data_IF_475752541772
#
_entry.id   IF_475752541772
#
_cell.length_a   1.000
_cell.length_b   1.000
_cell.length_c   1.000
_cell.angle_alpha   90.00
_cell.angle_beta   90.00
_cell.angle_gamma   90.00
#
_symmetry.space_group_name_H-M   'P 1'
#
loop_
_entity.id
_entity.type
_entity.pdbx_description
1 polymer ?
#
# COMPACT_ATOMS: atom_id res chain seq x y z
N UNK A 1 -23.28 21.73 39.88
CA UNK A 1 -22.48 22.18 38.89
C UNK A 1 -22.04 20.72 38.62
N UNK A 2 -22.37 20.58 37.24
CA UNK A 2 -21.92 19.06 36.44
C UNK A 2 -20.64 19.63 35.40
N UNK A 3 -19.83 19.57 35.77
CA UNK A 3 -18.41 19.69 35.11
C UNK A 3 -18.57 18.90 33.87
N UNK A 4 -18.95 19.51 32.65
CA UNK A 4 -18.18 19.18 31.16
C UNK A 4 -17.02 19.47 30.91
N UNK A 5 -16.83 18.10 31.44
CA UNK A 5 -14.80 17.98 30.81
C UNK A 5 -15.33 17.74 29.15
N UNK A 6 -14.20 19.24 28.32
CA UNK A 6 -14.36 19.13 27.07
C UNK A 6 -13.92 17.96 26.47
N UNK A 7 -14.68 16.58 25.94
CA UNK A 7 -14.17 15.68 24.94
C UNK A 7 -13.45 16.47 23.96
N UNK A 8 -12.18 16.16 23.93
CA UNK A 8 -11.01 16.30 23.15
C UNK A 8 -12.12 15.96 21.48
N UNK A 9 -11.08 16.98 20.45
CA UNK A 9 -11.80 16.95 18.98
C UNK A 9 -11.56 15.03 19.18
N UNK A 10 -12.29 14.86 18.48
CA UNK A 10 -11.95 13.08 18.01
C UNK A 10 -11.91 13.05 16.47
N UNK A 11 -11.41 14.07 15.84
CA UNK A 11 -11.71 14.09 14.40
C UNK A 11 -10.03 14.65 13.54
N UNK A 12 -9.35 14.67 14.29
CA UNK A 12 -7.82 15.14 13.57
C UNK A 12 -7.49 13.60 12.37
N UNK A 13 -7.97 13.86 11.60
CA UNK A 13 -7.34 12.97 9.87
C UNK A 13 -6.08 12.85 10.44
N UNK A 14 -5.57 11.63 10.38
CA UNK A 14 -4.23 11.37 10.16
C UNK A 14 -3.61 10.86 8.91
N UNK A 15 -2.59 12.00 7.97
CA UNK A 15 -2.13 11.53 7.05
C UNK A 15 -1.19 10.22 6.91
N UNK A 16 -1.29 8.62 6.77
CA UNK A 16 -0.51 7.74 6.71
C UNK A 16 -0.21 7.44 5.31
N UNK A 17 1.42 6.61 5.44
CA UNK A 17 1.78 6.75 4.24
C UNK A 17 2.61 5.17 4.30
N UNK A 18 2.07 4.25 3.39
CA UNK A 18 2.38 2.73 3.28
C UNK A 18 3.90 2.85 2.30
N UNK A 19 5.11 2.17 2.86
CA UNK A 19 6.27 2.63 2.24
C UNK A 19 7.26 0.61 2.31
N UNK A 20 7.35 0.66 1.00
CA UNK A 20 8.22 0.03 1.15
C UNK A 20 9.71 -0.07 0.62
N UNK A 21 10.69 -1.27 0.86
CA UNK A 21 12.19 -0.93 0.64
C UNK A 21 12.23 -2.35 -0.22
N UNK A 22 12.43 -2.67 -1.78
CA UNK A 22 12.94 -3.50 -2.58
C UNK A 22 13.79 -3.47 -3.31
N UNK A 23 14.79 -4.95 -3.08
CA UNK A 23 15.48 -5.04 -3.87
C UNK A 23 15.24 -5.49 -5.69
N UNK A 24 15.57 -4.53 -6.42
CA UNK A 24 15.13 -4.65 -7.73
C UNK A 24 16.15 -5.41 -8.92
N UNK A 25 15.88 -6.41 -9.56
CA UNK A 25 16.64 -6.88 -10.46
C UNK A 25 16.60 -7.05 -11.81
N UNK A 26 16.99 -6.19 -12.75
CA UNK A 26 16.46 -5.90 -14.36
C UNK A 26 14.70 -5.58 -13.93
N UNK A 27 14.17 -5.35 -13.48
CA UNK A 27 13.17 -4.54 -13.36
C UNK A 27 13.08 -3.05 -12.97
N UNK A 28 12.23 -2.59 -13.10
CA UNK A 28 11.63 -1.23 -12.45
C UNK A 28 10.21 -0.86 -12.98
N UNK A 29 10.13 0.17 -12.16
CA UNK A 29 8.48 0.92 -12.53
C UNK A 29 7.36 0.06 -11.44
N UNK A 30 7.88 -1.11 -10.83
CA UNK A 30 6.34 -1.93 -9.40
C UNK A 30 5.85 -0.92 -9.34
N UNK A 31 4.47 -1.13 -9.78
CA UNK A 31 3.14 -0.53 -9.17
C UNK A 31 2.15 -1.04 -9.05
N UNK A 32 0.84 -1.03 -8.48
CA UNK A 32 -0.35 -1.63 -8.70
C UNK A 32 -0.84 -1.54 -9.91
N UNK A 33 -1.24 -2.66 -10.80
CA UNK A 33 -1.68 -3.07 -12.51
C UNK A 33 -2.54 -2.50 -12.39
N UNK A 34 -3.80 -2.21 -11.68
CA UNK A 34 -5.04 -1.52 -11.89
C UNK A 34 -5.59 -0.29 -10.99
N UNK A 35 -6.76 0.02 -11.18
CA UNK A 35 -7.01 1.34 -10.41
C UNK A 35 -8.00 0.39 -9.32
N UNK A 36 -8.34 -0.85 -9.31
CA UNK A 36 -8.95 -1.91 -8.13
C UNK A 36 -8.03 -2.38 -7.32
N UNK A 37 -7.17 -1.77 -7.67
CA UNK A 37 -5.96 -2.69 -6.35
C UNK A 37 -6.57 -2.17 -5.00
N UNK A 38 -5.94 -3.80 -4.03
CA UNK A 38 -6.11 -4.29 -3.29
C UNK A 38 -5.45 -3.70 -1.74
N UNK A 39 -5.11 -2.37 -1.16
CA UNK A 39 -4.00 -2.86 -0.05
C UNK A 39 -4.27 -2.98 0.95
N UNK A 40 -3.57 -4.57 1.21
CA UNK A 40 -3.84 -5.14 2.47
C UNK A 40 -3.53 -4.78 3.75
N UNK A 41 -4.18 -4.53 4.19
CA UNK A 41 -3.72 -3.55 6.11
C UNK A 41 -4.32 -4.04 7.30
N UNK A 42 -3.43 -3.92 8.19
CA UNK A 42 -3.88 -4.19 9.91
C UNK A 42 -4.33 -2.87 10.10
N UNK A 43 -5.16 -2.87 10.51
CA UNK A 43 -6.03 -1.81 11.32
C UNK A 43 -6.25 -1.53 12.96
N UNK A 44 -5.66 -0.74 13.57
CA UNK A 44 -5.60 -0.44 15.06
C UNK A 44 -6.47 0.51 15.30
N UNK A 45 -7.82 0.45 16.09
CA UNK A 45 -8.78 1.56 16.19
C UNK A 45 -8.16 2.32 17.54
N UNK A 46 -8.35 3.57 16.57
CA UNK A 46 -8.02 4.73 17.41
C UNK A 46 -8.78 4.99 18.89
N UNK A 47 -9.62 4.75 19.70
CA UNK A 47 -10.55 4.69 20.31
C UNK A 47 -10.53 4.03 21.14
N UNK A 48 -9.97 2.29 21.03
CA UNK A 48 -9.81 1.96 22.30
C UNK A 48 -8.33 1.10 21.84
N UNK A 49 -8.04 0.93 21.22
CA UNK A 49 -6.74 0.42 20.63
C UNK A 49 -6.36 -1.24 19.89
N UNK A 50 -7.70 -1.90 19.47
CA UNK A 50 -7.97 -2.80 19.42
C UNK A 50 -7.24 -3.14 17.66
N UNK A 51 -7.20 -4.31 17.18
CA UNK A 51 -6.40 -4.41 16.14
C UNK A 51 -7.53 -5.34 15.61
N UNK A 52 -7.66 -5.47 14.31
CA UNK A 52 -8.34 -5.94 13.39
C UNK A 52 -7.46 -7.65 13.55
N UNK A 53 -7.93 -9.09 13.38
CA UNK A 53 -7.87 -9.96 13.76
C UNK A 53 -7.34 -10.79 12.25
N UNK A 54 -8.05 -9.98 11.45
CA UNK A 54 -7.30 -10.63 9.80
C UNK A 54 -7.05 -9.22 9.35
N UNK A 55 -6.28 -9.45 8.03
CA UNK A 55 -6.23 -8.10 6.77
C UNK A 55 -7.65 -7.62 6.42
N UNK A 56 -7.93 -6.40 6.54
CA UNK A 56 -8.72 -5.75 5.65
C UNK A 56 -8.18 -5.40 4.30
N UNK A 57 -8.77 -4.60 3.55
CA UNK A 57 -8.07 -4.00 2.71
C UNK A 57 -9.07 -3.00 2.30
N UNK A 58 -8.30 -1.70 1.32
CA UNK A 58 -8.91 -0.65 1.07
C UNK A 58 -8.44 -0.45 -0.53
N UNK A 59 -9.35 0.18 -1.57
CA UNK A 59 -8.65 0.07 -3.03
C UNK A 59 -9.47 1.74 -3.17
N UNK A 60 -8.98 2.17 -4.69
CA UNK A 60 -9.28 3.50 -4.93
C UNK A 60 -10.75 3.43 -5.45
N UNK A 61 -11.10 2.78 -5.98
CA UNK A 61 -12.90 2.73 -6.72
C UNK A 61 -14.25 2.75 -5.91
N UNK A 62 -13.66 1.43 -4.64
CA UNK A 62 -14.97 1.39 -4.18
C UNK A 62 -15.14 2.72 -3.20
N UNK A 63 -16.58 2.72 -2.73
CA UNK A 63 -17.00 4.12 -1.63
C UNK A 63 -17.94 3.71 -1.17
N UNK A 64 -18.01 3.55 0.43
CA UNK A 64 -18.90 3.20 1.06
C UNK A 64 -19.08 4.30 1.96
N UNK A 65 -20.84 4.59 1.98
CA UNK A 65 -21.19 5.78 2.76
C UNK A 65 -20.96 5.59 4.54
N UNK A 66 -20.49 6.81 4.89
CA UNK A 66 -19.63 6.16 5.94
C UNK A 66 -21.43 6.95 7.12
N UNK A 67 -21.55 6.10 8.06
CA UNK A 67 -23.02 6.60 8.93
C UNK A 67 -22.99 7.28 9.29
N UNK A 68 -24.32 8.10 9.61
CA UNK A 68 -23.96 9.84 10.66
C UNK A 68 -23.61 10.57 9.79
N UNK A 69 -22.70 10.18 8.47
CA UNK A 69 -22.17 11.18 7.38
C UNK A 69 -22.78 11.63 5.98
N UNK A 70 -22.74 12.96 4.86
CA UNK A 70 -23.04 13.20 3.96
C UNK A 70 -22.18 12.81 3.27
N UNK A 71 -21.24 12.26 3.32
CA UNK A 71 -20.09 11.39 2.52
C UNK A 71 -19.45 9.85 2.70
N UNK A 72 -18.72 9.74 1.59
CA UNK A 72 -18.32 7.83 1.25
C UNK A 72 -16.89 8.14 1.48
N UNK A 73 -16.38 6.92 1.68
CA UNK A 73 -14.68 6.90 2.07
C UNK A 73 -14.38 5.18 1.74
N UNK A 74 -13.39 5.59 0.57
CA UNK A 74 -12.63 4.30 0.48
C UNK A 74 -12.80 2.82 1.40
N UNK A 75 -12.75 3.15 2.74
CA UNK A 75 -13.08 2.15 3.84
C UNK A 75 -14.01 2.84 4.99
N UNK A 76 -14.73 2.16 5.27
CA UNK A 76 -15.70 2.08 6.16
C UNK A 76 -15.65 1.05 7.28
N UNK A 77 -14.82 0.91 8.35
CA UNK A 77 -14.57 -0.32 9.82
C UNK A 77 -15.41 0.19 10.65
N UNK A 78 -15.96 -0.62 11.43
CA UNK A 78 -16.47 -0.98 12.36
C UNK A 78 -15.37 -1.66 13.47
N UNK A 79 -15.53 -1.20 14.47
CA UNK A 79 -14.68 -1.80 15.39
C UNK A 79 -15.43 -3.19 15.90
N UNK A 80 -14.74 -4.03 16.03
CA UNK A 80 -15.48 -5.50 16.81
C UNK A 80 -15.67 -5.33 18.47
N UNK A 81 -14.86 -4.68 19.17
CA UNK A 81 -14.89 -4.73 20.48
C UNK A 81 -15.65 -2.73 20.87
N UNK A 82 -15.47 -2.08 20.64
CA UNK A 82 -15.50 -0.59 20.97
C UNK A 82 -17.34 -0.07 20.36
N UNK A 83 -17.10 -0.83 19.03
CA UNK A 83 -18.41 -0.67 18.26
C UNK A 83 -18.20 0.82 17.16
N UNK A 84 -17.66 1.77 17.65
CA UNK A 84 -16.65 2.59 16.72
C UNK A 84 -16.72 2.35 15.28
N UNK A 85 -17.10 3.22 14.64
CA UNK A 85 -17.31 3.40 13.11
C UNK A 85 -15.99 4.56 12.92
N UNK A 86 -14.89 4.08 11.82
CA UNK A 86 -13.78 4.81 11.83
C UNK A 86 -13.55 4.60 9.83
N UNK A 87 -12.89 5.34 9.31
CA UNK A 87 -12.88 5.57 7.63
C UNK A 87 -11.60 5.53 7.33
N UNK A 88 -11.15 5.70 6.09
CA UNK A 88 -9.73 6.08 5.43
C UNK A 88 -10.38 5.87 3.95
N UNK A 89 -9.63 7.21 3.37
CA UNK A 89 -9.42 7.67 1.87
C UNK A 89 -7.88 7.28 1.32
N UNK A 90 -8.23 6.48 0.39
CA UNK A 90 -6.34 6.79 -0.94
C UNK A 90 -6.71 8.35 -1.64
N UNK A 91 -5.38 8.83 -1.23
CA UNK A 91 -5.05 10.06 -1.39
C UNK A 91 -5.29 10.06 -2.84
N UNK A 92 -5.95 11.22 -3.69
CA UNK A 92 -5.59 11.14 -5.26
C UNK A 92 -4.29 11.39 -5.78
N UNK A 93 -3.93 10.48 -6.87
CA UNK A 93 -2.46 11.08 -7.44
C UNK A 93 -1.07 10.71 -6.18
N UNK A 94 -1.68 10.08 -5.09
CA UNK A 94 -0.76 9.67 -4.05
C UNK A 94 0.52 8.18 -4.59
N UNK A 95 -0.19 7.35 -5.21
CA UNK A 95 0.35 6.07 -5.73
C UNK A 95 1.41 6.27 -6.99
N UNK A 96 2.40 5.97 -6.59
CA UNK A 96 3.51 6.34 -6.85
C UNK A 96 4.75 4.85 -7.48
N UNK A 97 4.97 4.74 -8.62
CA UNK A 97 5.81 3.38 -8.58
C UNK A 97 6.92 3.74 -7.80
N UNK A 98 7.57 2.31 -7.94
CA UNK A 98 9.15 2.16 -7.04
C UNK A 98 10.14 1.54 -8.28
N UNK A 99 10.73 2.52 -8.66
CA UNK A 99 11.78 2.42 -9.71
C UNK A 99 13.24 1.51 -9.38
N UNK A 100 13.61 1.60 -10.77
CA UNK A 100 14.71 0.99 -10.07
C UNK A 100 15.94 1.87 -9.27
N UNK A 101 15.92 2.92 -9.33
CA UNK A 101 16.67 4.33 -8.49
C UNK A 101 16.75 4.30 -7.36
N UNK A 102 15.07 3.89 -6.87
CA UNK A 102 14.58 3.57 -5.57
C UNK A 102 14.79 2.26 -4.89
N UNK A 103 15.60 1.25 -5.77
CA UNK A 103 15.79 0.31 -5.16
C UNK A 103 17.12 -0.21 -4.07
N UNK A 104 16.56 -0.70 -2.95
CA UNK A 104 17.31 -0.67 -1.33
C UNK A 104 16.78 0.05 -0.59
N UNK A 105 16.32 1.23 -0.74
CA UNK A 105 15.90 2.72 0.26
C UNK A 105 14.27 2.52 0.19
N UNK A 106 14.08 3.23 1.19
CA UNK A 106 12.24 3.17 1.80
C UNK A 106 11.79 4.29 0.72
N UNK A 107 10.50 3.82 0.37
CA UNK A 107 9.79 4.57 -0.48
C UNK A 107 8.34 4.52 -0.26
N UNK A 108 7.75 5.69 -0.02
CA UNK A 108 6.32 6.14 0.19
C UNK A 108 5.66 5.84 -1.44
N UNK A 109 4.94 4.86 -1.54
CA UNK A 109 4.52 4.21 -2.64
C UNK A 109 2.53 4.35 -2.63
N UNK A 110 2.04 4.95 -1.71
CA UNK A 110 1.06 5.04 -1.16
C UNK A 110 0.73 6.42 -0.08
N UNK A 111 -0.76 7.46 -0.04
CA UNK A 111 -1.15 7.86 0.88
C UNK A 111 -2.49 7.74 1.32
N UNK A 112 -2.97 7.56 2.81
CA UNK A 112 -4.23 7.18 3.00
C UNK A 112 -4.70 8.78 3.72
N UNK A 113 -5.49 9.34 3.94
CA UNK A 113 -6.79 10.04 4.99
C UNK A 113 -7.09 9.16 5.90
N UNK A 114 -6.73 8.96 7.37
CA UNK A 114 -7.33 8.13 8.14
C UNK A 114 -7.97 8.89 9.21
N UNK A 115 -9.48 8.32 9.49
CA UNK A 115 -10.21 9.14 10.78
C UNK A 115 -10.58 8.00 11.71
N UNK A 116 -9.92 8.12 13.08
CA UNK A 116 -10.42 7.09 14.07
C UNK A 116 -9.75 5.84 13.82
N UNK A 117 -8.74 5.61 13.25
CA UNK A 117 -8.26 4.72 12.71
C UNK A 117 -6.62 4.85 12.47
N UNK A 118 -5.58 3.40 12.92
CA UNK A 118 -4.34 3.52 12.44
C UNK A 118 -4.06 2.30 11.47
N UNK A 119 -3.05 2.42 10.49
CA UNK A 119 -2.67 0.84 9.84
C UNK A 119 -1.01 0.62 10.83
N UNK A 120 -1.39 -0.79 10.73
CA UNK A 120 -0.19 -1.19 11.61
C UNK A 120 0.88 -2.30 11.23
N UNK A 121 0.13 -3.07 9.84
CA UNK A 121 0.82 -3.51 9.07
C UNK A 121 0.06 -3.87 7.69
N UNK A 122 1.39 -4.26 6.80
CA UNK A 122 1.01 -3.89 5.14
C UNK A 122 1.02 -5.40 4.62
N UNK A 123 0.32 -5.58 3.72
CA UNK A 123 0.73 -7.31 2.98
C UNK A 123 0.63 -6.70 1.54
N UNK A 124 1.92 -7.07 0.83
CA UNK A 124 1.68 -6.39 -0.64
C UNK A 124 0.97 -7.19 -1.77
N UNK A 125 0.77 -8.79 -1.32
CA UNK A 125 -0.01 -9.68 -1.97
C UNK A 125 0.01 -9.42 -3.51
N UNK A 126 -1.08 -9.69 -4.29
CA UNK A 126 -0.69 -9.91 -5.99
C UNK A 126 -1.13 -8.76 -6.58
N UNK A 127 -1.62 -8.23 -7.89
CA UNK A 127 -1.74 -7.41 -8.59
C UNK A 127 -0.96 -6.32 -8.95
N UNK A 128 0.26 -6.55 -8.94
CA UNK A 128 1.62 -5.84 -9.54
C UNK A 128 1.84 -5.98 -10.56
N UNK A 129 2.52 -5.05 -11.36
CA UNK A 129 3.01 -4.90 -12.60
C UNK A 129 4.21 -4.03 -12.24
N UNK A 130 5.50 -4.37 -13.69
CA UNK A 130 6.69 -4.17 -13.49
C UNK A 130 7.53 -4.33 -14.85
N UNK A 131 8.13 -3.53 -15.19
CA UNK A 131 8.25 -3.43 -16.71
C UNK A 131 10.31 -3.91 -16.32
N UNK A 132 10.54 -4.31 -17.99
CA UNK A 132 12.10 -5.02 -18.11
C UNK A 132 12.62 -3.26 -18.25
N UNK A 133 13.87 -3.44 -17.76
CA UNK A 133 15.02 -2.15 -17.75
C UNK A 133 15.29 -2.12 -19.20
N UNK A 134 15.47 -3.98 -19.67
CA UNK A 134 16.26 -3.53 -21.00
C UNK A 134 15.64 -4.40 -22.03
N UNK A 135 14.30 -4.45 -22.64
CA UNK A 135 13.14 -4.41 -23.59
C UNK A 135 11.97 -3.64 -23.03
N UNK A 136 11.34 -3.58 -24.16
CA UNK A 136 9.89 -3.55 -23.72
C UNK A 136 8.99 -4.03 -23.35
N UNK A 137 8.92 -5.53 -22.23
CA UNK A 137 8.51 -6.43 -21.88
C UNK A 137 8.02 -5.77 -20.28
N UNK A 138 6.65 -5.83 -20.22
CA UNK A 138 6.05 -5.76 -19.25
C UNK A 138 5.39 -6.92 -18.69
N UNK A 139 5.41 -7.07 -17.20
CA UNK A 139 5.26 -8.31 -16.24
C UNK A 139 3.86 -7.83 -15.69
N UNK A 140 2.93 -8.44 -15.46
CA UNK A 140 1.53 -7.99 -14.71
C UNK A 140 1.08 -9.56 -13.93
N UNK A 141 0.25 -9.47 -13.46
CA UNK A 141 -0.36 -10.11 -11.96
C UNK A 141 0.83 -10.83 -11.21
N UNK A 142 2.15 -10.10 -10.83
CA UNK A 142 3.08 -10.13 -9.92
C UNK A 142 2.49 -10.43 -8.83
N UNK A 143 3.09 -11.26 -7.99
CA UNK A 143 2.81 -11.82 -6.73
C UNK A 143 3.81 -11.22 -6.02
N UNK A 144 3.75 -10.79 -4.55
CA UNK A 144 4.86 -10.56 -3.57
C UNK A 144 4.34 -10.81 -1.96
N UNK A 145 3.32 -11.92 -1.93
CA UNK A 145 2.90 -12.45 -1.16
C UNK A 145 3.90 -13.39 -0.14
N UNK A 146 4.87 -13.53 -0.77
CA UNK A 146 6.36 -14.42 -0.47
C UNK A 146 7.43 -13.66 0.08
N UNK A 147 6.73 -12.45 -0.44
CA UNK A 147 7.93 -11.08 -0.73
C UNK A 147 9.09 -11.57 -2.14
N UNK A 148 8.82 -12.32 -2.51
CA UNK A 148 9.71 -12.60 -3.63
C UNK A 148 8.90 -13.03 -4.76
N UNK A 149 9.22 -12.23 -5.91
CA UNK A 149 8.87 -12.57 -7.21
C UNK A 149 10.20 -12.74 -7.96
N UNK A 150 10.29 -14.23 -9.25
CA UNK A 150 11.04 -13.94 -9.96
C UNK A 150 10.89 -14.11 -11.10
N UNK A 151 10.94 -13.86 -12.46
CA UNK A 151 10.61 -14.34 -13.82
C UNK A 151 12.15 -14.05 -14.67
N UNK A 152 11.52 -14.03 -16.19
CA UNK A 152 12.46 -14.10 -17.11
C UNK A 152 11.98 -13.61 -18.32
N UNK A 153 12.96 -12.62 -18.83
CA UNK A 153 12.70 -11.88 -19.93
C UNK A 153 12.97 -12.37 -21.39
N UNK A 154 12.40 -12.81 -21.70
CA UNK A 154 12.82 -13.42 -23.01
C UNK A 154 12.82 -12.84 -24.12
N UNK A 155 12.59 -11.22 -24.38
CA UNK A 155 13.14 -10.37 -25.26
C UNK A 155 14.54 -9.80 -24.99
N UNK A 156 14.67 -9.67 -23.58
CA UNK A 156 15.74 -9.31 -23.33
C UNK A 156 17.24 -9.32 -24.00
N UNK A 157 18.00 -7.92 -24.26
CA UNK A 157 19.37 -8.10 -25.06
C UNK A 157 20.36 -8.87 -23.98
N UNK A 158 20.97 -10.02 -25.35
CA UNK A 158 21.69 -10.63 -24.32
C UNK A 158 22.85 -9.87 -23.76
N UNK A 159 23.31 -10.47 -22.56
CA UNK A 159 24.56 -10.26 -21.77
C UNK A 159 25.62 -11.21 -22.44
N UNK A 160 27.11 -10.97 -22.83
CA UNK A 160 27.67 -11.85 -23.67
C UNK A 160 28.45 -12.63 -21.92
N UNK A 161 27.42 -13.90 -21.81
CA UNK A 161 28.08 -14.94 -20.61
C UNK A 161 27.48 -16.21 -21.50
N UNK A 162 28.32 -17.07 -21.68
CA UNK A 162 27.97 -18.12 -22.35
C UNK A 162 26.93 -19.18 -21.48
N UNK A 163 25.98 -19.71 -21.67
CA UNK A 163 25.36 -20.51 -21.58
C UNK A 163 23.98 -20.21 -20.42
N UNK A 164 22.96 -18.69 -20.58
CA UNK A 164 21.95 -18.01 -20.26
C UNK A 164 20.99 -17.50 -21.12
N UNK A 165 20.08 -17.69 -22.15
CA UNK A 165 19.48 -17.54 -22.88
C UNK A 165 18.54 -16.19 -22.60
N UNK A 166 17.91 -16.06 -20.88
CA UNK A 166 17.12 -15.50 -20.47
C UNK A 166 17.65 -14.10 -19.03
N UNK A 167 17.03 -13.13 -20.09
CA UNK A 167 17.45 -11.84 -18.13
C UNK A 167 16.97 -12.19 -17.33
N UNK A 168 17.41 -12.79 -16.03
CA UNK A 168 17.20 -12.75 -15.00
C UNK A 168 16.35 -11.45 -14.19
N UNK A 169 14.64 -11.46 -13.78
CA UNK A 169 14.39 -10.65 -13.30
C UNK A 169 14.10 -10.80 -11.64
N UNK A 170 13.72 -10.43 -10.75
CA UNK A 170 13.36 -9.97 -9.27
C UNK A 170 12.81 -8.84 -8.87
N UNK A 171 11.85 -8.70 -7.83
CA UNK A 171 10.97 -8.22 -6.51
C UNK A 171 11.83 -8.95 -5.51
N UNK A 172 12.38 -8.31 -4.58
CA UNK A 172 12.27 -8.83 -3.27
C UNK A 172 11.93 -7.60 -2.54
N UNK A 173 10.63 -7.71 -1.58
CA UNK A 173 10.57 -7.17 -0.46
C UNK A 173 10.63 -6.94 0.81
N UNK A 174 12.48 -6.20 0.57
CA UNK A 174 13.19 -6.22 2.16
C UNK A 174 12.31 -5.88 3.52
N UNK A 175 11.63 -5.10 3.42
CA UNK A 175 10.05 -4.13 4.36
C UNK A 175 9.28 -3.35 3.65
N UNK A 176 8.19 -3.81 4.13
CA UNK A 176 7.18 -2.61 4.33
C UNK A 176 6.81 -1.77 5.33
N UNK A 177 6.58 -0.57 5.50
CA UNK A 177 6.45 0.09 6.90
C UNK A 177 4.61 1.04 6.67
N UNK A 178 4.47 1.16 7.76
CA UNK A 178 3.56 2.59 7.45
C UNK A 178 4.15 3.86 8.38
N UNK A 179 4.41 4.83 7.83
CA UNK A 179 4.54 5.86 8.69
C UNK A 179 3.81 7.19 8.15
N UNK A 180 3.08 8.38 9.62
CA UNK A 180 2.69 9.52 9.34
C UNK A 180 3.78 10.41 8.63
N UNK A 181 2.71 10.63 7.20
CA UNK A 181 3.39 11.78 6.38
C UNK A 181 2.76 12.79 6.52
N UNK A 182 3.00 14.13 5.63
CA UNK A 182 2.70 15.70 5.27
C UNK A 182 2.02 15.03 3.73
N UNK A 183 0.87 16.29 3.70
CA UNK A 183 0.38 16.03 2.53
C UNK A 183 1.63 16.97 1.27
N UNK A 184 2.01 17.10 1.48
CA UNK A 184 2.56 18.17 0.74
C UNK A 184 4.59 17.75 0.74
N UNK A 185 4.96 16.58 1.33
CA UNK A 185 6.04 16.20 1.02
C UNK A 185 6.46 14.80 0.03
#
# INVERSE_FOLDING_TARGET
>A
MVVSLNKPNNSISKLLGVQISCELTNVTNLSPSCDNFRWYLKVKCGNCGENTHDYVYINSVEKTPIQDSRGDANLVIRCKFCKRVSNADIIPGSILPYSLDDSGHFKTIAKFDCRGLEFTEFSPRCGWSASSVNSDAVFDDISLTDEIWCDYDEKGIHLPIPDTYFLYLSVYVAHATIQETDLYR
#
